data_IF_421616774431
#
_entry.id   IF_421616774431
#
_cell.length_a   1.000
_cell.length_b   1.000
_cell.length_c   1.000
_cell.angle_alpha   90.00
_cell.angle_beta   90.00
_cell.angle_gamma   90.00
#
_symmetry.space_group_name_H-M   'P 1'
#
loop_
_entity.id
_entity.type
_entity.pdbx_description
1 polymer ?
#
# COMPACT_ATOMS: atom_id res chain seq x y z
N UNK A 1 59.84 16.64 107.05
CA UNK A 1 60.73 16.04 106.51
C UNK A 1 59.87 15.27 105.22
N UNK A 2 58.74 15.83 103.97
CA UNK A 2 58.41 15.31 103.42
C UNK A 2 59.25 13.67 102.62
N UNK A 3 59.18 12.50 102.78
CA UNK A 3 60.04 11.85 101.83
C UNK A 3 59.88 11.89 100.56
N UNK A 4 61.10 11.47 99.70
CA UNK A 4 61.47 11.37 98.51
C UNK A 4 60.12 10.72 97.32
N UNK A 5 59.81 9.67 97.97
CA UNK A 5 58.80 8.78 96.75
C UNK A 5 57.54 9.24 97.09
N UNK A 6 56.68 10.55 97.76
CA UNK A 6 55.48 10.96 97.42
C UNK A 6 55.85 12.19 96.61
N UNK A 7 56.66 12.72 96.50
CA UNK A 7 56.72 13.74 95.31
C UNK A 7 57.46 12.79 93.73
N UNK A 8 57.92 11.72 93.60
CA UNK A 8 57.52 11.05 92.74
C UNK A 8 56.74 10.64 91.87
N UNK A 9 55.49 10.22 93.25
CA UNK A 9 54.22 9.73 92.45
C UNK A 9 53.41 10.87 92.12
N UNK A 10 53.57 12.09 92.88
CA UNK A 10 52.49 13.34 92.00
C UNK A 10 53.04 13.74 90.64
N UNK A 11 54.49 13.25 90.47
CA UNK A 11 55.00 13.75 89.09
C UNK A 11 54.61 12.81 87.92
N UNK A 12 54.52 11.21 88.68
CA UNK A 12 54.10 10.30 87.56
C UNK A 12 52.79 10.47 86.83
N UNK A 13 51.70 10.75 88.36
CA UNK A 13 50.33 10.65 88.13
C UNK A 13 50.06 12.15 86.91
N UNK A 14 50.63 13.59 87.33
CA UNK A 14 50.78 14.82 86.31
C UNK A 14 51.02 14.52 84.72
N UNK A 15 52.07 13.28 84.44
CA UNK A 15 52.76 13.00 83.45
C UNK A 15 51.49 12.56 82.75
N UNK A 16 51.24 10.98 83.62
CA UNK A 16 49.65 10.44 82.73
C UNK A 16 48.33 11.24 82.55
N UNK A 17 47.75 12.43 83.56
CA UNK A 17 47.06 12.99 83.03
C UNK A 17 47.40 14.07 81.92
N UNK A 18 48.49 14.79 81.96
CA UNK A 18 48.75 15.44 80.81
C UNK A 18 49.18 14.46 79.65
N UNK A 19 49.63 13.50 79.12
CA UNK A 19 49.46 12.21 78.27
C UNK A 19 47.80 11.70 77.95
N UNK A 20 46.90 11.88 79.12
CA UNK A 20 45.28 11.45 78.56
C UNK A 20 44.75 12.79 77.96
N UNK A 21 45.23 14.03 78.43
CA UNK A 21 44.85 15.33 78.10
C UNK A 21 45.05 15.53 76.66
N UNK A 22 46.66 15.53 76.41
CA UNK A 22 46.54 15.33 74.86
C UNK A 22 45.84 14.26 73.92
N UNK A 23 45.94 13.44 74.38
CA UNK A 23 45.40 12.06 73.35
C UNK A 23 43.92 12.40 73.32
N UNK A 24 43.03 13.07 74.10
CA UNK A 24 41.37 13.34 73.68
C UNK A 24 42.02 14.64 72.99
N UNK A 25 42.76 15.59 73.43
CA UNK A 25 42.98 16.58 72.37
C UNK A 25 43.12 16.15 70.59
N UNK A 26 43.86 15.48 70.91
CA UNK A 26 44.46 14.87 69.61
C UNK A 26 43.25 14.04 68.60
N UNK A 27 42.50 13.37 69.79
CA UNK A 27 41.22 13.09 68.90
C UNK A 27 40.08 13.59 68.60
N UNK A 28 39.87 14.75 69.28
CA UNK A 28 38.87 15.91 69.23
C UNK A 28 39.74 16.74 67.98
N UNK A 29 41.06 16.80 67.89
CA UNK A 29 41.26 18.01 66.43
C UNK A 29 41.07 17.17 65.42
N UNK A 30 41.31 15.40 65.20
CA UNK A 30 40.71 14.48 64.04
C UNK A 30 39.68 14.02 63.53
N UNK A 31 38.73 14.40 64.54
CA UNK A 31 37.13 14.49 64.38
C UNK A 31 36.89 16.14 63.71
N UNK A 32 37.55 17.08 64.65
CA UNK A 32 37.01 17.88 63.91
C UNK A 32 37.61 18.45 62.09
N UNK A 33 38.74 17.97 62.14
CA UNK A 33 39.19 18.11 61.18
C UNK A 33 38.82 17.60 60.03
N UNK A 34 37.95 16.59 60.36
CA UNK A 34 37.37 15.23 59.62
C UNK A 34 35.86 15.93 58.70
N UNK A 35 35.02 16.81 59.83
CA UNK A 35 33.91 17.11 59.48
C UNK A 35 34.00 19.02 59.02
N UNK A 36 35.58 18.91 59.04
CA UNK A 36 35.52 20.75 58.13
C UNK A 36 35.12 21.00 56.52
N UNK A 37 35.31 19.48 55.86
CA UNK A 37 35.32 19.49 54.11
C UNK A 37 34.21 18.66 53.95
N UNK A 38 33.42 18.48 54.44
CA UNK A 38 32.04 17.17 53.88
C UNK A 38 30.52 18.22 54.14
N UNK A 39 30.01 18.43 53.17
CA UNK A 39 28.73 18.23 53.05
C UNK A 39 28.03 16.94 53.24
N UNK A 40 26.82 17.07 54.38
CA UNK A 40 25.90 16.29 54.66
C UNK A 40 24.67 16.36 54.01
N UNK A 41 23.78 15.61 53.31
CA UNK A 41 22.27 15.39 52.89
C UNK A 41 21.96 14.24 52.35
N UNK A 42 20.38 14.67 53.12
CA UNK A 42 19.72 13.05 52.76
C UNK A 42 19.35 12.92 51.73
N UNK A 43 18.80 11.67 51.00
CA UNK A 43 18.72 11.44 49.76
C UNK A 43 18.29 9.86 49.50
N UNK A 44 18.08 9.25 48.54
CA UNK A 44 17.38 8.12 48.48
C UNK A 44 18.20 7.67 47.42
N UNK A 45 18.00 6.00 47.16
CA UNK A 45 18.27 5.26 46.07
C UNK A 45 17.30 5.00 45.02
N UNK A 46 18.02 5.77 43.30
CA UNK A 46 17.36 5.70 42.80
C UNK A 46 17.97 4.81 41.49
N UNK A 47 17.16 3.72 40.66
CA UNK A 47 17.80 3.50 39.14
C UNK A 47 18.56 4.92 38.11
N UNK A 48 19.18 4.47 37.90
CA UNK A 48 20.04 5.67 36.83
C UNK A 48 18.64 5.47 35.60
N UNK A 49 18.16 6.87 35.38
CA UNK A 49 17.15 7.25 34.32
C UNK A 49 15.82 7.03 34.70
N UNK A 50 15.61 7.35 36.20
CA UNK A 50 14.22 7.42 37.01
C UNK A 50 13.50 6.17 36.68
N UNK A 51 12.34 6.41 37.49
CA UNK A 51 11.85 4.80 37.33
C UNK A 51 10.54 5.14 36.13
N UNK A 52 10.46 4.63 35.24
CA UNK A 52 9.23 4.60 33.94
C UNK A 52 7.80 3.66 34.73
N UNK A 53 6.69 4.23 34.77
CA UNK A 53 5.33 3.82 34.66
C UNK A 53 5.38 3.03 34.06
N UNK A 54 5.27 1.97 33.38
CA UNK A 54 4.48 1.33 32.14
C UNK A 54 2.85 1.37 32.06
N UNK A 55 2.44 2.23 31.03
CA UNK A 55 0.87 1.75 31.18
C UNK A 55 0.99 1.75 29.85
N UNK A 56 -0.69 1.09 29.35
CA UNK A 56 -0.93 1.25 28.19
C UNK A 56 -1.26 2.42 27.48
N UNK A 57 -1.13 2.58 26.02
CA UNK A 57 -1.05 3.31 25.17
C UNK A 57 -2.48 4.01 24.74
N UNK A 58 -2.25 5.47 24.31
CA UNK A 58 -3.74 6.01 24.63
C UNK A 58 -4.68 5.66 23.55
N UNK A 59 -6.24 5.42 24.46
CA UNK A 59 -7.30 4.93 23.87
C UNK A 59 -7.39 3.73 24.32
N UNK A 60 -6.32 2.97 25.03
CA UNK A 60 -5.99 1.46 25.61
C UNK A 60 -6.63 1.66 27.10
N UNK A 61 -6.92 2.52 27.95
CA UNK A 61 -6.29 2.75 29.48
C UNK A 61 -7.71 2.52 30.19
N UNK A 62 -8.59 1.81 29.08
CA UNK A 62 -9.59 1.07 29.69
C UNK A 62 -9.61 -0.33 29.70
N UNK A 63 -8.70 -0.98 28.59
CA UNK A 63 -8.62 -2.25 28.75
C UNK A 63 -8.45 -2.97 29.81
N UNK A 64 -8.74 -4.60 29.88
CA UNK A 64 -8.01 -5.05 31.07
C UNK A 64 -6.82 -6.09 30.40
N UNK A 65 -6.10 -6.64 31.51
CA UNK A 65 -4.96 -7.46 31.79
C UNK A 65 -5.13 -8.42 31.34
N UNK A 66 -5.05 -8.82 29.83
CA UNK A 66 -5.66 -10.78 29.67
C UNK A 66 -4.16 -11.12 30.48
N UNK A 67 -2.78 -10.82 29.90
CA UNK A 67 -2.03 -11.71 30.43
C UNK A 67 -0.65 -10.73 30.97
N UNK A 68 -0.10 -11.22 32.02
CA UNK A 68 1.05 -10.43 32.62
C UNK A 68 2.02 -11.38 32.54
N UNK A 69 3.11 -11.18 31.57
CA UNK A 69 4.48 -11.67 30.86
C UNK A 69 5.49 -11.67 31.76
N UNK A 70 5.81 -11.00 32.84
CA UNK A 70 6.79 -10.32 33.51
C UNK A 70 6.53 -10.61 34.78
N UNK A 71 7.37 -11.24 35.79
CA UNK A 71 7.51 -10.93 37.27
C UNK A 71 8.33 -10.04 37.92
N UNK A 72 7.96 -9.40 39.24
CA UNK A 72 8.43 -8.46 39.73
C UNK A 72 10.47 -9.12 40.00
N UNK A 73 11.30 -8.34 39.51
CA UNK A 73 12.52 -8.57 39.82
C UNK A 73 12.89 -9.28 38.53
N UNK A 74 12.27 -9.39 37.81
CA UNK A 74 12.77 -9.92 36.40
C UNK A 74 13.41 -8.92 35.29
N UNK A 75 14.67 -9.22 34.32
CA UNK A 75 14.91 -8.45 33.34
C UNK A 75 14.52 -8.49 32.15
N UNK A 76 14.29 -7.22 31.43
CA UNK A 76 13.55 -7.15 30.80
C UNK A 76 14.47 -6.03 29.85
N UNK A 77 14.28 -6.37 28.50
CA UNK A 77 15.13 -5.69 27.24
C UNK A 77 13.60 -4.52 26.47
N UNK A 78 14.43 -3.61 25.96
CA UNK A 78 13.48 -2.43 25.38
C UNK A 78 12.71 -3.35 24.17
N UNK A 79 11.37 -3.08 23.68
CA UNK A 79 11.06 -3.92 22.69
C UNK A 79 9.70 -5.35 23.37
N UNK A 80 10.46 -6.11 25.19
CA UNK A 80 10.34 -6.93 25.43
C UNK A 80 8.46 -6.44 25.77
N UNK A 81 7.21 -7.83 25.76
CA UNK A 81 5.91 -7.73 25.55
C UNK A 81 5.65 -7.83 27.38
N UNK A 82 5.70 -7.28 27.74
CA UNK A 82 5.26 -6.59 29.69
C UNK A 82 3.62 -7.77 29.57
N UNK A 83 2.68 -6.90 28.67
CA UNK A 83 1.32 -7.39 28.87
C UNK A 83 0.80 -7.70 27.89
N UNK A 84 -0.60 -8.39 27.68
CA UNK A 84 -1.42 -8.40 26.49
C UNK A 84 -2.79 -7.92 26.95
N UNK A 85 -3.41 -7.00 26.52
CA UNK A 85 -5.02 -6.77 26.37
C UNK A 85 -5.65 -7.84 26.23
N UNK A 86 -7.27 -7.25 26.97
CA UNK A 86 -7.82 -8.20 26.26
C UNK A 86 -9.01 -7.96 24.87
N UNK A 87 -7.86 -6.46 24.36
CA UNK A 87 -8.68 -6.43 23.67
C UNK A 87 -8.24 -6.90 22.32
N UNK A 88 -7.03 -8.29 22.28
CA UNK A 88 -5.90 -8.68 21.91
C UNK A 88 -6.93 -9.35 20.22
N UNK A 89 -7.43 -10.44 21.02
CA UNK A 89 -8.00 -11.68 20.00
C UNK A 89 -9.18 -11.18 19.57
N UNK A 90 -9.98 -9.79 19.32
CA UNK A 90 -10.80 -9.27 18.85
C UNK A 90 -9.59 -7.92 17.94
N UNK A 91 -8.77 -7.58 18.00
CA UNK A 91 -7.85 -7.46 16.69
C UNK A 91 -7.03 -7.97 15.97
N UNK A 92 -6.67 -9.41 17.02
CA UNK A 92 -6.54 -10.49 15.42
C UNK A 92 -7.72 -10.64 14.55
N UNK A 93 -8.91 -11.09 15.29
CA UNK A 93 -9.71 -10.95 13.78
C UNK A 93 -9.79 -9.77 12.67
N UNK A 94 -9.90 -9.15 13.36
CA UNK A 94 -9.67 -7.62 12.56
C UNK A 94 -8.44 -7.58 11.75
N UNK A 95 -7.90 -7.85 11.56
CA UNK A 95 -6.62 -8.53 11.47
C UNK A 95 -6.52 -9.48 10.28
N UNK A 96 -7.29 -10.29 10.25
CA UNK A 96 -7.76 -11.41 9.76
C UNK A 96 -8.38 -10.74 8.93
N UNK A 97 -9.58 -10.28 8.90
CA UNK A 97 -10.90 -10.08 8.34
C UNK A 97 -10.49 -8.70 7.16
N UNK A 98 -9.30 -7.85 7.35
CA UNK A 98 -8.64 -6.90 6.50
C UNK A 98 -7.57 -7.70 5.53
N UNK A 99 -7.01 -8.92 6.15
CA UNK A 99 -6.28 -9.62 5.19
C UNK A 99 -7.05 -10.46 3.58
N UNK A 100 -8.31 -10.69 4.38
CA UNK A 100 -9.64 -11.56 3.20
C UNK A 100 -10.08 -9.96 2.32
N UNK A 101 -10.28 -8.97 2.70
CA UNK A 101 -10.85 -8.14 2.23
C UNK A 101 -9.72 -7.83 1.01
N UNK A 102 -8.35 -7.94 1.83
CA UNK A 102 -7.26 -7.57 1.17
C UNK A 102 -7.08 -8.58 -0.53
N UNK A 103 -7.36 -9.81 -0.11
CA UNK A 103 -7.26 -11.30 -1.01
C UNK A 103 -8.46 -10.77 -2.38
N UNK A 104 -9.47 -10.62 -1.64
CA UNK A 104 -10.75 -10.37 -2.18
C UNK A 104 -10.58 -9.04 -3.70
N UNK A 105 -9.86 -7.80 -2.91
CA UNK A 105 -9.17 -7.10 -3.85
C UNK A 105 -8.44 -7.12 -4.81
N UNK A 106 -7.20 -7.87 -4.40
CA UNK A 106 -6.52 -8.26 -5.20
C UNK A 106 -7.00 -9.45 -6.36
N UNK A 107 -7.85 -10.14 -6.22
CA UNK A 107 -8.77 -11.13 -6.77
C UNK A 107 -9.47 -10.59 -8.09
N UNK A 108 -10.01 -9.31 -7.43
CA UNK A 108 -10.84 -8.78 -8.42
C UNK A 108 -10.33 -7.64 -9.41
N UNK A 109 -8.77 -7.36 -8.91
CA UNK A 109 -8.12 -6.36 -9.86
C UNK A 109 -7.36 -8.10 -10.97
N UNK A 110 -7.28 -8.75 -10.68
CA UNK A 110 -6.30 -9.96 -11.59
C UNK A 110 -7.32 -10.36 -12.57
N UNK A 111 -8.71 -10.15 -12.26
CA UNK A 111 -9.83 -11.47 -12.93
C UNK A 111 -9.95 -9.56 -14.28
N UNK A 112 -9.88 -8.33 -13.01
CA UNK A 112 -10.23 -7.21 -14.72
C UNK A 112 -9.16 -7.12 -15.48
N UNK A 113 -7.80 -7.31 -15.18
CA UNK A 113 -7.17 -7.34 -15.84
C UNK A 113 -6.86 -8.52 -16.72
N UNK A 114 -7.29 -9.76 -16.47
CA UNK A 114 -7.65 -10.62 -17.24
C UNK A 114 -8.54 -10.77 -18.25
N UNK A 115 -9.25 -9.89 -18.23
CA UNK A 115 -10.59 -9.56 -19.29
C UNK A 115 -11.44 -10.46 -19.46
N UNK A 116 -12.05 -10.91 -20.53
CA UNK A 116 -13.26 -11.25 -20.96
C UNK A 116 -12.41 -12.81 -21.25
N UNK A 117 -13.31 -13.70 -20.45
CA UNK A 117 -13.34 -14.97 -20.81
C UNK A 117 -12.59 -15.76 -22.36
N UNK A 118 -11.24 -16.54 -22.17
CA UNK A 118 -11.15 -16.84 -23.70
C UNK A 118 -12.01 -17.85 -24.31
N UNK A 119 -12.46 -18.51 -23.81
CA UNK A 119 -14.10 -19.01 -24.83
C UNK A 119 -14.87 -17.56 -25.45
N UNK A 120 -15.24 -16.74 -24.58
CA UNK A 120 -16.24 -15.46 -25.13
C UNK A 120 -15.32 -15.00 -26.46
N UNK A 121 -14.39 -14.74 -26.53
CA UNK A 121 -13.64 -13.97 -27.46
C UNK A 121 -13.39 -14.94 -28.56
N UNK A 122 -12.81 -16.48 -28.45
CA UNK A 122 -13.16 -17.08 -29.32
C UNK A 122 -14.79 -17.28 -30.15
N UNK A 123 -15.44 -17.57 -29.36
CA UNK A 123 -16.78 -17.33 -29.83
C UNK A 123 -17.02 -16.45 -31.07
N UNK A 124 -16.65 -14.92 -30.34
CA UNK A 124 -16.91 -13.78 -30.99
C UNK A 124 -16.04 -13.82 -32.42
N UNK A 125 -14.48 -14.41 -31.95
CA UNK A 125 -13.92 -14.19 -33.32
C UNK A 125 -14.29 -15.03 -34.73
N UNK A 126 -14.90 -16.67 -33.98
CA UNK A 126 -15.50 -17.46 -34.96
C UNK A 126 -16.95 -16.88 -35.69
N UNK A 127 -17.46 -15.76 -34.92
CA UNK A 127 -18.55 -15.34 -35.58
C UNK A 127 -18.21 -14.47 -36.46
N UNK A 128 -17.02 -13.55 -36.23
CA UNK A 128 -16.46 -12.69 -37.41
C UNK A 128 -15.73 -13.42 -38.67
N UNK A 129 -15.23 -14.75 -38.64
CA UNK A 129 -15.27 -15.39 -39.48
C UNK A 129 -16.28 -15.63 -40.86
N UNK A 130 -17.71 -16.76 -39.68
CA UNK A 130 -18.23 -16.43 -40.38
C UNK A 130 -18.92 -15.86 -40.88
N UNK A 131 -19.18 -14.45 -40.48
CA UNK A 131 -19.91 -13.24 -40.92
C UNK A 131 -19.19 -12.59 -42.52
N UNK A 132 -17.58 -13.23 -42.24
CA UNK A 132 -16.82 -12.98 -43.66
C UNK A 132 -16.71 -13.72 -45.00
N UNK A 133 -17.06 -15.03 -44.34
CA UNK A 133 -16.90 -16.35 -44.89
C UNK A 133 -18.71 -16.19 -45.99
N UNK A 134 -19.49 -15.77 -44.97
CA UNK A 134 -21.22 -15.49 -45.59
C UNK A 134 -20.74 -14.15 -46.55
N UNK A 135 -20.16 -13.02 -46.39
CA UNK A 135 -19.59 -12.13 -47.64
C UNK A 135 -19.33 -12.63 -48.68
N UNK A 136 -17.64 -13.29 -48.75
CA UNK A 136 -17.34 -13.75 -49.43
C UNK A 136 -18.28 -15.19 -50.67
N UNK A 137 -18.79 -15.76 -49.74
CA UNK A 137 -19.54 -16.69 -50.93
C UNK A 137 -20.78 -16.03 -51.19
N UNK A 138 -21.59 -15.16 -50.69
CA UNK A 138 -22.60 -14.00 -51.57
C UNK A 138 -22.23 -13.19 -53.02
N UNK A 139 -21.43 -12.61 -52.43
CA UNK A 139 -20.35 -12.01 -53.42
C UNK A 139 -19.92 -12.71 -54.86
N UNK A 140 -19.80 -14.12 -54.69
CA UNK A 140 -19.08 -15.09 -55.17
C UNK A 140 -20.12 -15.19 -56.41
N UNK A 141 -21.55 -15.82 -55.86
CA UNK A 141 -22.54 -16.30 -56.32
C UNK A 141 -23.27 -14.87 -57.41
N UNK A 142 -23.10 -13.42 -56.77
CA UNK A 142 -23.65 -12.60 -57.81
C UNK A 142 -22.59 -12.60 -58.62
N UNK A 143 -21.84 -12.48 -58.52
CA UNK A 143 -21.00 -11.79 -59.78
C UNK A 143 -20.45 -13.58 -60.89
N UNK A 144 -21.12 -14.52 -60.50
CA UNK A 144 -21.49 -15.77 -60.85
C UNK A 144 -22.82 -15.29 -62.34
N UNK A 145 -23.31 -14.98 -61.38
CA UNK A 145 -25.08 -14.61 -62.10
C UNK A 145 -24.82 -13.33 -62.63
N UNK A 146 -24.71 -12.43 -62.60
CA UNK A 146 -23.56 -11.23 -63.55
C UNK A 146 -23.43 -11.76 -64.88
N UNK A 147 -21.57 -12.42 -64.47
CA UNK A 147 -20.89 -13.35 -65.52
C UNK A 147 -22.06 -14.07 -66.48
N UNK A 148 -23.35 -14.87 -65.92
CA UNK A 148 -24.06 -15.50 -66.48
C UNK A 148 -24.68 -14.73 -67.68
N UNK A 149 -25.61 -13.48 -67.40
CA UNK A 149 -26.04 -12.75 -67.81
C UNK A 149 -25.21 -12.20 -68.63
N UNK A 150 -23.83 -11.84 -68.74
CA UNK A 150 -23.27 -11.08 -69.58
C UNK A 150 -23.09 -12.18 -70.76
N UNK A 151 -22.67 -13.49 -70.18
CA UNK A 151 -22.35 -14.27 -71.06
C UNK A 151 -23.64 -14.57 -72.43
N UNK A 152 -25.04 -14.25 -71.87
CA UNK A 152 -26.31 -14.80 -72.20
C UNK A 152 -26.94 -13.58 -73.43
N UNK A 153 -26.24 -12.36 -73.14
CA UNK A 153 -26.20 -10.99 -73.78
C UNK A 153 -25.18 -11.19 -75.22
N UNK A 154 -23.95 -11.36 -74.47
CA UNK A 154 -23.14 -11.88 -75.70
C UNK A 154 -23.72 -12.76 -76.95
N UNK A 155 -24.09 -14.01 -76.56
CA UNK A 155 -24.66 -15.43 -77.24
C UNK A 155 -25.76 -14.81 -78.15
N UNK A 156 -26.95 -14.22 -77.60
CA UNK A 156 -28.39 -13.62 -78.14
C UNK A 156 -27.68 -12.32 -79.12
N UNK A 157 -26.51 -12.01 -78.93
CA UNK A 157 -26.22 -10.40 -79.98
C UNK A 157 -25.42 -11.28 -80.85
N UNK A 158 -24.64 -12.36 -81.03
CA UNK A 158 -24.34 -12.69 -81.91
C UNK A 158 -25.12 -13.89 -82.59
N UNK A 159 -25.76 -14.25 -82.24
CA UNK A 159 -26.68 -15.46 -82.89
C UNK A 159 -27.97 -13.57 -83.83
N UNK A 160 -28.70 -13.01 -83.43
CA UNK A 160 -29.00 -11.74 -83.39
C UNK A 160 -28.28 -11.58 -84.80
N UNK A 161 -27.08 -10.43 -84.98
CA UNK A 161 -25.94 -9.85 -85.64
C UNK A 161 -26.15 -11.33 -87.13
N UNK A 162 -25.81 -12.45 -86.91
CA UNK A 162 -25.52 -13.78 -88.21
C UNK A 162 -27.16 -13.74 -88.83
N UNK A 163 -28.39 -13.59 -87.76
CA UNK A 163 -29.84 -13.10 -88.70
C UNK A 163 -29.45 -11.56 -89.24
N UNK A 164 -29.28 -10.67 -88.98
CA UNK A 164 -29.13 -9.13 -89.92
C UNK A 164 -28.41 -9.59 -91.09
N UNK A 165 -26.78 -10.27 -90.92
CA UNK A 165 -25.99 -10.40 -91.99
C UNK A 165 -27.01 -11.32 -93.06
N UNK A 166 -27.68 -11.95 -92.79
CA UNK A 166 -28.06 -12.68 -93.98
C UNK A 166 -29.45 -12.05 -94.61
N UNK A 167 -30.16 -11.22 -93.40
CA UNK A 167 -31.42 -10.49 -94.26
C UNK A 167 -30.68 -9.26 -94.92
N UNK A 168 -29.65 -9.10 -94.78
CA UNK A 168 -28.89 -8.02 -95.34
C UNK A 168 -28.58 -8.20 -96.55
N UNK A 169 -27.89 -9.44 -96.98
CA UNK A 169 -27.66 -10.09 -97.87
C UNK A 169 -28.72 -10.59 -98.72
N UNK A 170 -29.56 -10.83 -98.73
CA UNK A 170 -30.89 -11.15 -98.98
C UNK A 170 -31.33 -10.00 -99.88
N UNK A 171 -31.63 -8.69 -99.04
CA UNK A 171 -31.99 -7.66 -99.61
C UNK A 171 -30.78 -6.66 -100.57
N UNK A 172 -29.76 -7.01 -100.09
CA UNK A 172 -28.74 -6.52 -101.24
C UNK A 172 -29.22 -7.49 -102.81
N UNK A 173 -29.29 -8.97 -102.63
CA UNK A 173 -30.02 -9.53 -104.14
C UNK A 173 -31.60 -9.43 -104.45
N UNK A 174 -32.27 -8.78 -103.73
CA UNK A 174 -33.35 -8.10 -103.82
C UNK A 174 -33.23 -6.96 -104.52
N UNK A 175 -32.36 -6.14 -103.91
CA UNK A 175 -32.22 -4.80 -104.67
C UNK A 175 -31.38 -4.84 -105.61
N UNK A 176 -30.58 -5.81 -106.34
CA UNK A 176 -30.13 -5.61 -107.92
C UNK A 176 -31.26 -6.33 -109.12
N UNK A 177 -31.89 -7.16 -108.12
CA UNK A 177 -32.89 -7.11 -108.90
C UNK A 177 -34.29 -6.67 -109.61
N UNK A 178 -34.31 -5.95 -107.95
CA UNK A 178 -35.65 -4.67 -108.49
C UNK A 178 -35.08 -3.91 -109.60
N UNK A 179 -33.79 -2.90 -108.98
CA UNK A 179 -33.00 -2.14 -110.23
C UNK A 179 -33.06 -2.83 -111.83
N UNK A 180 -32.77 -4.33 -111.64
CA UNK A 180 -32.38 -4.74 -112.88
C UNK A 180 -34.00 -4.90 -113.75
N UNK A 181 -34.64 -5.33 -113.00
CA UNK A 181 -36.25 -5.65 -113.62
C UNK A 181 -36.47 -4.65 -113.81
N UNK A 182 -36.55 -2.87 -113.16
CA UNK A 182 -36.86 -1.25 -113.52
C UNK A 182 -36.14 -1.44 -115.08
N UNK A 183 -34.97 -1.32 -114.73
CA UNK A 183 -34.42 -0.94 -116.08
C UNK A 183 -35.12 -1.78 -117.31
N UNK A 184 -35.20 -3.06 -117.11
CA UNK A 184 -35.97 -4.09 -118.28
C UNK A 184 -37.56 -3.78 -118.42
N UNK A 185 -38.38 -3.13 -117.35
CA UNK A 185 -39.18 -2.32 -117.52
C UNK A 185 -39.34 -1.36 -118.40
N UNK A 186 -38.52 -0.37 -118.33
CA UNK A 186 -38.05 0.95 -118.93
C UNK A 186 -37.94 0.55 -120.24
N UNK A 187 -37.30 -0.61 -120.87
CA UNK A 187 -36.98 -0.93 -121.95
C UNK A 187 -37.75 -2.03 -122.90
N UNK A 188 -39.36 -1.81 -122.10
CA UNK A 188 -40.57 -2.65 -122.34
C UNK A 188 -40.19 -4.37 -122.97
N UNK A 189 -38.81 -4.49 -121.93
CA UNK A 189 -39.04 -6.50 -121.85
C UNK A 189 -39.41 -7.41 -120.81
N UNK A 190 -40.32 -6.08 -119.82
CA UNK A 190 -41.10 -7.35 -118.68
C UNK A 190 -42.24 -6.40 -117.99
N UNK A 191 -43.21 -7.03 -117.67
CA UNK A 191 -44.63 -6.49 -117.38
C UNK A 191 -44.64 -5.55 -116.41
N UNK A 192 -44.73 -4.72 -115.91
CA UNK A 192 -45.48 -3.94 -114.78
C UNK A 192 -45.43 -5.17 -114.03
N UNK A 193 -46.14 -5.68 -113.49
CA UNK A 193 -46.49 -6.47 -112.28
C UNK A 193 -44.71 -7.31 -112.15
N UNK A 194 -44.35 -7.58 -113.17
CA UNK A 194 -42.89 -8.03 -112.52
C UNK A 194 -42.11 -7.35 -111.75
N UNK A 195 -42.18 -6.22 -112.43
CA UNK A 195 -41.04 -5.46 -111.80
C UNK A 195 -41.80 -5.28 -110.52
N UNK A 196 -42.95 -4.49 -110.30
CA UNK A 196 -43.43 -4.52 -108.99
C UNK A 196 -43.31 -5.51 -107.77
N UNK A 197 -43.75 -7.32 -108.36
CA UNK A 197 -43.49 -8.03 -107.43
C UNK A 197 -41.79 -7.94 -107.23
N UNK A 198 -40.78 -7.71 -107.88
CA UNK A 198 -39.42 -8.08 -107.15
C UNK A 198 -39.17 -6.67 -106.29
N UNK A 199 -39.91 -5.45 -106.80
CA UNK A 199 -39.19 -4.18 -106.02
C UNK A 199 -40.48 -4.22 -104.71
N UNK A 200 -41.39 -5.53 -104.20
CA UNK A 200 -42.45 -5.23 -103.24
C UNK A 200 -41.64 -6.17 -102.55
N UNK A 201 -40.33 -7.52 -103.29
CA UNK A 201 -39.54 -8.32 -102.31
C UNK A 201 -38.51 -7.77 -101.71
N UNK A 202 -38.05 -6.18 -102.41
CA UNK A 202 -37.07 -5.38 -101.65
C UNK A 202 -37.54 -4.96 -100.34
N UNK A 203 -38.73 -3.77 -100.86
CA UNK A 203 -39.05 -3.09 -99.69
C UNK A 203 -39.67 -4.58 -98.29
N UNK A 204 -39.89 -5.72 -98.54
CA UNK A 204 -40.39 -6.52 -97.85
C UNK A 204 -38.97 -6.79 -96.62
N UNK A 205 -37.73 -7.26 -97.87
CA UNK A 205 -36.51 -7.49 -97.00
C UNK A 205 -36.12 -6.19 -96.45
N UNK A 206 -36.31 -4.89 -96.90
CA UNK A 206 -36.24 -4.10 -95.75
C UNK A 206 -36.63 -3.49 -94.90
N UNK A 207 -37.81 -4.00 -94.63
CA UNK A 207 -38.64 -4.10 -93.33
C UNK A 207 -38.26 -5.03 -92.50
N UNK A 208 -37.95 -6.34 -92.74
CA UNK A 208 -37.46 -7.23 -92.30
C UNK A 208 -36.25 -6.84 -91.51
N UNK A 209 -35.47 -6.14 -92.01
CA UNK A 209 -34.05 -5.54 -91.30
C UNK A 209 -34.27 -4.86 -90.58
N UNK A 210 -35.24 -4.23 -90.61
CA UNK A 210 -35.50 -2.71 -89.33
C UNK A 210 -36.02 -3.68 -88.61
N UNK A 211 -37.03 -4.32 -88.59
CA UNK A 211 -37.19 -5.28 -87.85
C UNK A 211 -36.29 -5.73 -86.40
N UNK A 212 -35.40 -6.73 -87.07
CA UNK A 212 -34.44 -7.53 -86.87
C UNK A 212 -33.36 -6.60 -86.33
N UNK A 213 -33.18 -5.48 -86.98
CA UNK A 213 -32.35 -4.31 -86.16
C UNK A 213 -33.23 -4.25 -84.55
N UNK A 214 -34.49 -3.36 -84.88
CA UNK A 214 -34.84 -2.81 -83.30
C UNK A 214 -35.17 -4.37 -82.63
N UNK A 215 -35.05 -5.53 -82.85
CA UNK A 215 -34.91 -6.67 -81.85
C UNK A 215 -33.91 -6.65 -81.35
N UNK A 216 -32.56 -6.31 -81.85
CA UNK A 216 -31.56 -6.65 -81.57
C UNK A 216 -31.78 -5.44 -80.47
N UNK A 217 -31.63 -4.50 -80.45
CA UNK A 217 -31.70 -3.02 -79.78
C UNK A 217 -32.69 -3.40 -78.74
N UNK A 218 -33.81 -4.11 -78.82
CA UNK A 218 -34.99 -4.29 -77.54
C UNK A 218 -33.73 -5.50 -76.78
N UNK A 219 -33.10 -6.22 -77.09
CA UNK A 219 -32.74 -7.73 -76.30
C UNK A 219 -31.44 -7.16 -75.32
N UNK A 220 -30.76 -6.41 -76.34
CA UNK A 220 -29.65 -5.41 -75.70
C UNK A 220 -29.92 -4.79 -74.47
N UNK A 221 -30.91 -3.62 -74.96
CA UNK A 221 -31.68 -2.79 -73.62
C UNK A 221 -32.28 -3.88 -72.77
N UNK A 222 -32.96 -4.78 -72.90
CA UNK A 222 -33.52 -5.64 -71.83
C UNK A 222 -32.36 -6.21 -70.71
N UNK A 223 -31.40 -6.75 -71.62
CA UNK A 223 -30.12 -7.66 -70.92
C UNK A 223 -29.53 -6.69 -69.67
N UNK A 224 -28.96 -5.51 -70.47
CA UNK A 224 -28.53 -4.66 -70.11
C UNK A 224 -29.04 -4.48 -68.45
N UNK A 225 -30.30 -4.12 -68.38
CA UNK A 225 -31.30 -3.53 -67.77
C UNK A 225 -30.98 -4.87 -66.47
N UNK A 226 -31.28 -6.36 -66.93
CA UNK A 226 -30.67 -7.13 -65.97
C UNK A 226 -29.36 -7.14 -65.56
N UNK A 227 -28.38 -7.14 -66.10
CA UNK A 227 -27.35 -7.40 -65.31
C UNK A 227 -27.18 -5.84 -64.39
N UNK A 228 -27.49 -4.87 -64.70
CA UNK A 228 -27.45 -3.38 -64.26
C UNK A 228 -28.54 -3.85 -62.40
N UNK A 229 -29.41 -4.46 -62.91
CA UNK A 229 -30.00 -4.37 -61.21
C UNK A 229 -29.38 -6.11 -60.58
N UNK A 230 -28.54 -6.78 -61.23
CA UNK A 230 -27.83 -7.78 -60.49
C UNK A 230 -26.82 -6.89 -60.27
N UNK A 231 -26.30 -5.89 -60.44
CA UNK A 231 -24.47 -4.81 -60.28
C UNK A 231 -25.40 -3.98 -58.68
N UNK A 232 -26.65 -3.76 -59.03
CA UNK A 232 -27.23 -2.63 -58.27
C UNK A 232 -27.27 -3.86 -56.55
N UNK A 233 -27.95 -4.95 -56.77
CA UNK A 233 -27.90 -5.78 -55.76
C UNK A 233 -26.54 -6.29 -55.01
N UNK A 234 -25.55 -6.21 -56.03
CA UNK A 234 -24.18 -7.05 -55.26
C UNK A 234 -23.43 -6.21 -54.92
N UNK A 235 -24.19 -4.54 -55.13
CA UNK A 235 -23.59 -3.59 -54.51
C UNK A 235 -23.92 -3.15 -53.10
N UNK A 236 -25.41 -3.53 -53.25
CA UNK A 236 -26.42 -3.70 -51.91
C UNK A 236 -26.05 -4.65 -50.78
N UNK A 237 -25.91 -5.74 -51.21
CA UNK A 237 -24.87 -7.05 -50.24
C UNK A 237 -23.69 -6.88 -49.66
N UNK A 238 -23.16 -6.12 -50.81
CA UNK A 238 -21.36 -5.69 -50.03
C UNK A 238 -21.65 -4.71 -49.22
N UNK A 239 -22.69 -3.77 -49.44
CA UNK A 239 -23.05 -3.06 -48.14
C UNK A 239 -23.38 -2.97 -47.09
N UNK A 240 -23.91 -3.82 -47.01
CA UNK A 240 -25.48 -4.70 -46.50
C UNK A 240 -24.15 -5.72 -45.16
N UNK A 241 -23.87 -6.85 -46.01
CA UNK A 241 -23.00 -7.60 -45.11
C UNK A 241 -21.33 -6.80 -44.77
N UNK A 242 -21.43 -5.97 -45.22
CA UNK A 242 -20.14 -5.80 -44.78
C UNK A 242 -20.15 -4.76 -43.66
N UNK A 243 -21.36 -3.71 -43.10
CA UNK A 243 -21.33 -3.53 -42.11
C UNK A 243 -22.01 -4.79 -41.02
N UNK A 244 -22.66 -5.41 -41.40
CA UNK A 244 -22.92 -6.55 -40.59
C UNK A 244 -21.64 -7.18 -40.12
N UNK A 245 -20.15 -7.27 -40.74
CA UNK A 245 -19.00 -8.07 -40.87
C UNK A 245 -18.37 -6.76 -39.60
N UNK A 246 -18.33 -5.46 -39.90
CA UNK A 246 -17.89 -4.67 -38.95
C UNK A 246 -18.52 -4.49 -37.77
N UNK A 247 -19.68 -4.11 -37.73
CA UNK A 247 -20.63 -4.36 -35.86
C UNK A 247 -19.81 -5.76 -35.52
N UNK A 248 -19.56 -7.02 -35.78
CA UNK A 248 -19.13 -7.84 -35.30
C UNK A 248 -17.80 -7.77 -34.94
N UNK A 249 -16.50 -6.98 -35.59
CA UNK A 249 -16.01 -6.78 -35.26
C UNK A 249 -15.43 -5.39 -34.30
N UNK A 250 -16.42 -4.69 -34.29
CA UNK A 250 -16.30 -3.80 -32.83
C UNK A 250 -16.73 -4.68 -31.73
N UNK A 251 -17.94 -5.58 -31.71
CA UNK A 251 -18.62 -6.79 -30.86
C UNK A 251 -17.35 -7.07 -29.89
N UNK A 252 -16.15 -7.99 -31.33
CA UNK A 252 -14.99 -8.90 -30.86
C UNK A 252 -14.42 -7.32 -30.12
N UNK A 253 -14.26 -6.64 -30.30
CA UNK A 253 -13.05 -5.47 -29.62
C UNK A 253 -13.91 -5.27 -28.07
N UNK A 254 -14.94 -4.72 -28.31
CA UNK A 254 -15.77 -4.18 -27.14
C UNK A 254 -15.66 -5.60 -26.30
N UNK A 255 -15.67 -6.83 -26.43
CA UNK A 255 -15.50 -8.23 -25.84
C UNK A 255 -14.12 -8.18 -25.30
N UNK A 256 -13.31 -8.03 -25.88
CA UNK A 256 -12.05 -8.00 -25.94
C UNK A 256 -11.14 -6.92 -24.75
N UNK A 257 -11.63 -5.76 -25.10
CA UNK A 257 -11.16 -4.63 -24.47
C UNK A 257 -10.61 -4.50 -23.17
N UNK A 258 -9.76 -4.42 -22.49
CA UNK A 258 -9.94 -4.64 -20.67
C UNK A 258 -9.36 -2.93 -20.50
N UNK A 259 -10.07 -2.41 -20.21
CA UNK A 259 -10.46 -0.72 -20.14
C UNK A 259 -9.55 -0.18 -18.87
N UNK A 260 -8.35 0.32 -19.35
CA UNK A 260 -7.41 1.03 -18.33
C UNK A 260 -8.02 1.59 -16.63
N UNK A 261 -9.46 2.25 -17.47
CA UNK A 261 -10.07 3.11 -15.67
C UNK A 261 -10.60 2.28 -14.92
N UNK A 262 -11.25 0.58 -15.75
CA UNK A 262 -11.23 -0.29 -14.61
C UNK A 262 -10.14 -0.89 -13.51
N UNK A 263 -9.04 -1.25 -14.28
CA UNK A 263 -7.97 -1.53 -13.76
C UNK A 263 -7.50 -0.66 -12.95
N UNK A 264 -7.30 0.20 -13.13
CA UNK A 264 -7.28 2.08 -12.14
C UNK A 264 -7.82 1.61 -11.11
N UNK A 265 -9.19 1.96 -10.92
CA UNK A 265 -10.32 1.23 -10.07
C UNK A 265 -9.65 0.60 -8.99
N UNK A 266 -9.81 -0.64 -9.28
CA UNK A 266 -9.51 -2.25 -8.76
C UNK A 266 -8.43 -2.19 -8.52
N UNK A 267 -7.36 -1.11 -8.66
CA UNK A 267 -5.89 -1.33 -7.93
C UNK A 267 -6.00 -0.17 -7.23
N UNK A 268 -6.84 1.19 -6.96
CA UNK A 268 -7.34 1.89 -6.06
C UNK A 268 -8.11 1.19 -4.73
N UNK A 269 -9.34 0.43 -5.27
CA UNK A 269 -9.51 -0.62 -3.88
C UNK A 269 -8.74 -1.21 -3.44
N UNK A 270 -7.65 -2.42 -4.07
CA UNK A 270 -6.57 -2.95 -3.47
C UNK A 270 -5.70 -2.12 -2.32
N UNK A 271 -5.25 -0.82 -3.36
CA UNK A 271 -4.46 -0.01 -2.50
C UNK A 271 -5.35 0.54 -0.95
N UNK A 272 -6.64 0.75 -0.66
CA UNK A 272 -7.37 0.69 0.43
C UNK A 272 -7.41 -0.28 1.44
N UNK A 273 -7.77 -1.56 0.53
CA UNK A 273 -7.47 -2.94 1.32
C UNK A 273 -6.14 -3.05 1.98
N UNK A 274 -5.20 -2.52 1.22
CA UNK A 274 -3.85 -2.91 1.86
C UNK A 274 -3.73 -1.70 3.24
N UNK A 275 -4.16 -0.59 3.19
CA UNK A 275 -4.24 0.44 4.37
C UNK A 275 -5.03 -0.35 4.88
N UNK A 276 -6.04 -0.63 4.91
CA UNK A 276 -7.04 -1.26 6.33
C UNK A 276 -6.07 -2.40 7.45
N UNK A 277 -5.27 -3.04 6.13
CA UNK A 277 -4.34 -4.42 6.79
C UNK A 277 -3.72 -3.46 7.58
N UNK A 278 -3.34 -2.57 7.46
CA UNK A 278 -1.75 -1.60 7.87
C UNK A 278 -2.61 -1.34 8.95
N UNK A 279 -3.51 -0.89 9.24
CA UNK A 279 -4.16 0.28 9.99
C UNK A 279 -3.94 -1.04 11.06
N UNK A 280 -5.15 -2.17 10.45
CA UNK A 280 -5.70 -3.40 11.70
C UNK A 280 -4.23 -3.60 12.87
N UNK A 281 -2.89 -3.85 11.75
CA UNK A 281 -2.03 -4.15 12.30
C UNK A 281 -1.38 -3.63 13.39
N UNK A 282 -1.50 -2.01 13.34
CA UNK A 282 -1.12 -0.61 14.32
C UNK A 282 -1.63 -1.39 15.19
N UNK A 283 -3.30 -1.19 15.07
CA UNK A 283 -4.45 -1.46 16.23
C UNK A 283 -3.84 -2.59 16.80
N UNK A 284 -3.66 -3.72 16.52
CA UNK A 284 -2.53 -5.27 16.74
C UNK A 284 -1.68 -4.93 17.56
N UNK A 285 -1.10 -3.98 17.36
CA UNK A 285 0.27 -3.54 17.67
C UNK A 285 -0.18 -3.11 19.16
N UNK A 286 -0.87 -1.87 19.55
CA UNK A 286 -1.11 -1.29 20.24
C UNK A 286 -1.76 -2.11 21.84
N UNK A 287 -2.61 -3.34 21.74
CA UNK A 287 -2.64 -4.44 22.06
C UNK A 287 -1.33 -5.19 23.05
N UNK A 288 -0.50 -4.91 22.97
CA UNK A 288 0.91 -5.61 23.37
C UNK A 288 1.86 -4.41 23.82
N UNK A 289 1.50 -4.39 25.08
CA UNK A 289 2.48 -3.05 25.97
C UNK A 289 3.81 -3.60 26.49
N UNK A 290 5.01 -2.89 25.74
CA UNK A 290 6.28 -3.14 25.93
C UNK A 290 6.85 -2.77 26.86
N UNK A 291 8.50 -2.60 27.34
CA UNK A 291 9.48 -2.05 27.73
C UNK A 291 9.71 -1.40 26.96
N UNK A 292 9.92 0.23 27.61
CA UNK A 292 10.32 1.45 26.66
C UNK A 292 12.22 1.32 26.38
N UNK A 293 12.54 0.69 27.57
CA UNK A 293 14.02 0.52 28.08
C UNK A 293 14.49 -0.93 28.40
N UNK A 294 15.90 -0.80 28.29
CA UNK A 294 16.22 -2.26 29.48
C UNK A 294 16.43 -2.02 30.72
N UNK A 295 15.54 -2.90 30.98
CA UNK A 295 15.82 -2.63 32.72
C UNK A 295 15.28 -3.88 33.55
N UNK A 296 15.12 -3.74 35.20
CA UNK A 296 13.96 -4.93 36.00
C UNK A 296 12.76 -3.95 36.19
N UNK A 297 12.20 -5.41 36.00
CA UNK A 297 10.54 -5.10 36.99
C UNK A 297 10.81 -4.78 38.31
N UNK A 298 10.35 -4.08 38.81
CA UNK A 298 10.55 -3.16 40.17
C UNK A 298 9.18 -3.33 40.74
N UNK A 299 8.08 -3.04 40.48
CA UNK A 299 6.79 -3.04 40.82
C UNK A 299 5.60 -3.49 39.89
N UNK A 300 4.76 -4.38 40.23
CA UNK A 300 3.61 -4.68 39.37
C UNK A 300 2.06 -4.42 40.19
N UNK A 301 1.86 -2.88 39.16
CA UNK A 301 0.40 -2.62 39.78
C UNK A 301 -0.69 -2.93 39.69
N UNK A 302 -0.80 -3.91 38.13
CA UNK A 302 -2.06 -4.16 37.61
C UNK A 302 -1.87 -5.73 37.27
N UNK A 303 -3.05 -6.74 37.80
CA UNK A 303 -2.98 -8.01 37.68
C UNK A 303 -3.96 -8.19 36.55
N UNK A 304 -3.36 -9.43 36.03
CA UNK A 304 -4.43 -10.17 35.27
C UNK A 304 -5.97 -10.12 35.38
N UNK A 305 -6.95 -9.48 34.67
CA UNK A 305 -8.60 -9.28 34.86
C UNK A 305 -8.99 -7.85 35.49
N UNK A 306 -7.38 -7.33 35.77
CA UNK A 306 -7.99 -6.05 36.40
C UNK A 306 -7.62 -4.68 35.42
N UNK A 307 -8.58 -3.54 35.37
CA UNK A 307 -7.88 -2.74 34.26
C UNK A 307 -6.42 -1.57 34.66
N UNK A 308 -5.98 -1.44 33.76
CA UNK A 308 -4.64 -1.02 33.52
C UNK A 308 -4.57 0.39 33.90
N UNK A 309 -5.75 0.77 34.57
CA UNK A 309 -5.86 2.73 34.72
C UNK A 309 -5.02 3.44 35.44
N UNK A 310 -3.91 2.86 36.51
CA UNK A 310 -3.32 3.43 37.04
C UNK A 310 -1.41 2.79 36.80
N UNK A 311 -1.12 2.42 35.32
CA UNK A 311 0.06 2.16 34.76
C UNK A 311 -0.24 0.43 35.25
N UNK A 312 1.10 -0.20 35.10
CA UNK A 312 0.91 -1.93 34.83
C UNK A 312 2.25 -2.47 35.96
N UNK A 313 3.37 -1.82 34.95
CA UNK A 313 4.47 -2.09 36.05
C UNK A 313 5.58 -0.68 35.99
N UNK A 314 6.35 -0.87 37.03
CA UNK A 314 7.26 -0.28 36.84
C UNK A 314 9.02 -0.70 37.02
N UNK A 315 9.90 -0.03 35.86
CA UNK A 315 10.92 -0.35 35.38
C UNK A 315 12.03 0.50 35.55
N UNK A 316 13.20 0.23 35.71
CA UNK A 316 14.38 1.26 36.10
C UNK A 316 15.47 0.40 35.46
N UNK A 317 16.63 1.00 35.29
CA UNK A 317 17.91 0.62 34.96
C UNK A 317 18.66 0.15 36.45
N UNK A 318 18.13 -0.89 36.74
CA UNK A 318 19.32 -1.15 38.36
C UNK A 318 19.94 -1.72 37.96
N UNK A 319 20.71 -1.65 37.12
CA UNK A 319 22.42 -1.77 36.89
C UNK A 319 23.23 -0.64 37.31
N UNK A 320 22.85 0.26 36.74
CA UNK A 320 23.51 1.62 37.08
C UNK A 320 22.39 2.52 38.31
N UNK A 321 22.61 2.68 39.37
CA UNK A 321 22.18 3.31 40.84
C UNK A 321 22.81 4.30 40.94
N UNK A 322 21.47 5.16 41.47
CA UNK A 322 22.23 6.52 41.69
C UNK A 322 21.48 6.84 42.86
N UNK A 323 22.36 7.72 43.76
CA UNK A 323 21.85 8.08 44.94
C UNK A 323 21.64 9.60 44.73
N UNK A 324 20.05 10.37 45.24
CA UNK A 324 19.13 11.40 44.56
C UNK A 324 19.77 12.15 46.15
N UNK A 325 20.46 13.07 45.82
CA UNK A 325 20.82 13.84 47.69
C UNK A 325 19.95 15.45 47.54
N UNK A 326 19.35 15.55 48.80
CA UNK A 326 19.04 16.84 48.64
C UNK A 326 19.77 17.81 49.61
N UNK A 327 20.73 18.28 48.62
CA UNK A 327 21.16 19.20 49.61
C UNK A 327 20.72 20.42 49.28
N UNK A 328 21.12 21.49 50.70
CA UNK A 328 20.37 22.54 50.90
C UNK A 328 21.46 23.88 49.93
N UNK A 329 20.38 24.44 49.61
CA UNK A 329 20.67 25.82 49.00
C UNK A 329 21.60 26.48 49.76
N UNK A 330 22.09 26.45 50.62
CA UNK A 330 23.38 27.01 51.57
C UNK A 330 24.64 26.38 51.31
N UNK A 331 24.81 25.37 50.83
CA UNK A 331 25.80 24.71 50.67
C UNK A 331 26.22 24.06 49.06
N UNK A 332 25.27 24.26 48.08
CA UNK A 332 25.19 23.99 46.69
C UNK A 332 26.32 24.45 45.68
N UNK A 333 26.63 25.99 46.48
CA UNK A 333 27.86 26.18 46.24
C UNK A 333 29.40 25.39 46.09
N UNK A 334 29.68 24.73 46.70
CA UNK A 334 30.68 23.97 47.12
C UNK A 334 30.51 22.85 46.47
N UNK A 335 29.54 21.90 46.20
CA UNK A 335 29.35 21.28 45.47
C UNK A 335 29.30 20.87 43.61
N UNK A 336 30.31 20.02 43.13
CA UNK A 336 31.13 20.21 42.09
C UNK A 336 31.03 19.16 41.42
N UNK A 337 31.07 19.05 39.53
CA UNK A 337 30.85 17.42 39.03
C UNK A 337 32.23 16.80 39.13
N UNK A 338 31.81 15.12 39.19
CA UNK A 338 33.53 14.77 39.60
C UNK A 338 33.92 14.32 41.87
N UNK A 339 32.77 15.11 42.08
CA UNK A 339 33.43 14.99 43.21
C UNK A 339 33.45 13.34 43.67
N UNK A 340 33.97 12.89 44.79
CA UNK A 340 33.45 11.73 45.41
C UNK A 340 32.28 11.77 46.33
N UNK A 341 32.24 10.85 46.63
CA UNK A 341 30.75 11.12 47.62
C UNK A 341 30.85 9.60 48.42
N UNK A 342 30.42 9.51 49.70
CA UNK A 342 30.48 8.25 50.46
C UNK A 342 29.08 8.30 50.83
N UNK A 343 28.00 7.18 50.65
CA UNK A 343 26.47 7.07 50.91
C UNK A 343 26.47 5.54 52.05
N UNK A 344 25.78 6.18 53.09
CA UNK A 344 25.63 5.24 54.18
C UNK A 344 23.80 5.28 54.52
N UNK A 345 24.01 3.93 55.10
CA UNK A 345 22.51 3.67 55.46
C UNK A 345 21.98 2.95 56.72
N UNK A 346 21.06 3.29 57.13
CA UNK A 346 20.99 2.38 58.89
C UNK A 346 20.97 0.63 57.86
N UNK A 347 20.00 0.60 56.93
CA UNK A 347 20.04 -0.84 56.69
C UNK A 347 21.31 -1.53 55.53
N UNK A 348 22.28 -0.66 55.36
CA UNK A 348 23.51 -1.41 55.02
C UNK A 348 24.65 -1.31 55.51
N UNK A 349 25.36 -2.74 55.82
CA UNK A 349 26.43 -3.22 56.75
C UNK A 349 27.83 -2.61 55.68
N UNK A 350 28.14 -1.90 54.70
CA UNK A 350 28.90 -1.60 54.33
C UNK A 350 28.53 0.35 53.59
N UNK A 351 29.15 1.06 53.54
CA UNK A 351 29.27 2.32 52.40
C UNK A 351 29.07 2.04 51.62
N UNK A 352 28.37 2.63 50.42
CA UNK A 352 28.88 2.76 49.12
C UNK A 352 29.03 4.15 48.47
N UNK A 353 29.87 3.73 47.53
CA UNK A 353 30.59 5.13 47.09
C UNK A 353 29.92 5.56 45.65
N UNK A 354 30.25 6.81 45.46
CA UNK A 354 29.80 7.43 44.22
C UNK A 354 30.96 8.35 43.73
N UNK A 355 30.42 8.78 42.67
CA UNK A 355 30.91 10.33 41.84
C UNK A 355 29.53 11.27 41.55
N UNK A 356 29.63 12.39 41.97
CA UNK A 356 28.41 13.74 41.39
C UNK A 356 28.74 13.61 40.04
N UNK A 357 27.43 13.17 39.74
CA UNK A 357 27.15 13.10 37.81
C UNK A 357 26.26 14.42 37.48
N UNK A 358 25.26 15.10 38.31
CA UNK A 358 24.19 16.01 37.97
C UNK A 358 24.28 16.76 39.14
N UNK A 359 24.44 18.25 39.16
CA UNK A 359 23.43 19.06 39.83
C UNK A 359 21.92 20.07 39.10
N UNK A 360 21.05 19.27 40.23
CA UNK A 360 19.76 19.90 39.42
C UNK A 360 19.86 21.79 39.79
N UNK A 361 19.28 21.60 38.60
CA UNK A 361 18.86 23.29 38.29
C UNK A 361 17.76 24.37 38.66
N UNK A 362 17.11 23.65 39.36
CA UNK A 362 15.78 24.05 40.45
C UNK A 362 15.71 23.87 41.75
N UNK A 363 15.27 24.84 42.50
CA UNK A 363 15.31 24.88 44.12
C UNK A 363 13.90 24.34 44.25
N UNK A 364 13.93 23.21 45.05
CA UNK A 364 12.58 22.39 45.47
C UNK A 364 12.22 22.94 47.77
N UNK A 365 11.45 22.86 47.57
CA UNK A 365 10.93 22.67 49.00
C UNK A 365 11.48 21.29 48.97
N UNK A 366 12.57 20.99 50.47
CA UNK A 366 12.63 19.75 50.89
C UNK A 366 11.12 18.48 51.29
N UNK A 367 11.51 17.28 50.41
CA UNK A 367 10.51 16.41 50.53
C UNK A 367 10.50 15.52 52.30
N UNK A 368 9.81 16.17 52.66
CA UNK A 368 9.92 15.48 54.23
C UNK A 368 9.38 13.62 54.25
N UNK A 369 10.47 13.18 54.58
CA UNK A 369 10.37 11.70 54.66
C UNK A 369 10.52 11.29 56.22
N UNK A 370 10.22 12.44 57.38
CA UNK A 370 9.72 11.98 58.79
C UNK A 370 8.39 12.74 58.73
N UNK A 371 8.04 11.76 60.07
CA UNK A 371 6.07 12.20 60.32
C UNK A 371 6.45 13.43 61.54
N UNK A 372 7.24 14.28 61.29
CA UNK A 372 7.42 14.99 62.63
C UNK A 372 7.22 16.29 61.15
N UNK A 373 6.21 17.10 61.66
CA UNK A 373 5.55 18.49 60.67
C UNK A 373 6.46 19.26 61.14
N UNK A 374 7.14 19.86 62.21
CA UNK A 374 7.19 20.97 62.88
C UNK A 374 8.79 21.68 62.78
N UNK A 375 9.60 20.89 61.90
CA UNK A 375 11.09 21.23 61.63
C UNK A 375 10.69 21.87 60.19
N UNK A 376 10.64 20.83 59.42
CA UNK A 376 10.79 20.53 57.75
C UNK A 376 10.06 21.88 57.13
N UNK A 377 9.16 22.78 58.02
CA UNK A 377 8.15 23.88 56.44
C UNK A 377 8.76 24.13 55.15
N UNK A 378 10.03 25.08 55.75
CA UNK A 378 10.49 26.12 54.35
C UNK A 378 12.08 25.84 54.15
N UNK A 379 12.80 24.43 54.75
CA UNK A 379 13.95 24.29 53.80
C UNK A 379 13.93 23.97 52.62
N UNK A 380 14.83 24.90 51.55
CA UNK A 380 15.14 24.83 50.38
C UNK A 380 16.51 23.64 50.09
N UNK A 381 16.60 23.00 49.20
CA UNK A 381 16.89 22.38 48.14
C UNK A 381 17.55 21.99 46.95
N UNK A 382 18.65 21.79 46.49
CA UNK A 382 19.03 21.11 45.56
C UNK A 382 18.98 20.03 45.27
N UNK A 383 18.39 18.76 44.30
CA UNK A 383 18.53 17.93 43.70
C UNK A 383 19.59 17.43 43.16
N UNK A 384 20.75 16.44 43.49
CA UNK A 384 22.35 16.57 43.38
C UNK A 384 21.84 14.73 43.05
N UNK A 385 22.58 14.41 41.83
CA UNK A 385 22.52 13.17 41.49
C UNK A 385 24.28 12.39 41.77
N UNK A 386 24.14 11.54 42.25
CA UNK A 386 25.01 10.65 42.49
C UNK A 386 25.39 9.56 42.30
N UNK A 387 26.35 9.06 40.93
CA UNK A 387 26.42 7.98 39.94
C UNK A 387 26.96 7.03 41.42
N UNK A 388 26.51 5.32 41.47
CA UNK A 388 27.22 4.72 42.22
C UNK A 388 28.43 4.05 41.26
N UNK A 389 29.46 3.68 41.63
CA UNK A 389 30.15 2.75 41.13
C UNK A 389 29.72 1.12 41.31
N UNK A 390 30.39 0.58 40.24
CA UNK A 390 29.82 -0.91 39.73
C UNK A 390 29.70 -1.24 40.89
N UNK A 391 30.45 -1.50 41.88
CA UNK A 391 30.41 -2.21 42.64
C UNK A 391 29.42 -2.17 44.00
N UNK A 392 28.86 -0.59 44.16
CA UNK A 392 28.27 -0.04 44.59
C UNK A 392 26.77 0.07 44.34
N UNK A 393 26.60 -0.12 43.02
CA UNK A 393 25.19 -0.64 42.13
C UNK A 393 25.03 -1.65 42.29
N UNK A 394 25.90 -2.80 42.25
CA UNK A 394 25.81 -4.47 42.62
C UNK A 394 25.16 -4.60 43.78
N UNK A 395 25.62 -3.93 44.59
CA UNK A 395 25.53 -4.39 46.00
C UNK A 395 23.70 -3.14 46.33
N UNK A 396 23.48 -2.87 45.80
CA UNK A 396 22.17 -1.48 45.90
C UNK A 396 20.92 -1.79 44.61
N UNK A 397 21.61 -2.93 43.89
CA UNK A 397 20.36 -3.09 42.84
C UNK A 397 18.53 -3.36 43.18
N UNK A 398 18.83 -3.54 44.12
CA UNK A 398 17.27 -4.05 44.66
C UNK A 398 16.66 -3.26 45.97
N UNK A 399 17.18 -1.87 45.91
CA UNK A 399 17.00 -1.13 47.14
C UNK A 399 16.71 0.22 46.74
N UNK A 400 15.80 0.23 45.72
CA UNK A 400 15.26 1.04 45.50
C UNK A 400 14.64 2.09 46.24
N UNK A 401 13.96 3.53 46.36
CA UNK A 401 14.00 4.29 47.70
C UNK A 401 14.19 3.95 48.84
N UNK A 402 15.77 3.40 49.10
CA UNK A 402 16.30 3.29 50.62
C UNK A 402 16.39 4.85 51.36
N UNK A 403 16.35 5.03 52.00
CA UNK A 403 17.04 6.27 52.72
C UNK A 403 18.43 6.42 52.74
N UNK A 404 19.23 7.40 52.61
CA UNK A 404 20.42 7.48 52.84
C UNK A 404 21.13 8.69 53.00
N UNK A 405 22.48 8.44 53.78
CA UNK A 405 22.90 9.71 54.35
C UNK A 405 24.17 9.97 53.28
N UNK A 406 24.24 11.24 52.50
CA UNK A 406 24.95 11.20 51.60
C UNK A 406 26.05 12.58 52.38
N UNK A 407 27.05 11.82 51.45
CA UNK A 407 28.41 12.60 52.46
C UNK A 407 28.96 13.04 51.27
N UNK A 408 29.10 14.36 50.86
CA UNK A 408 29.91 14.64 50.11
C UNK A 408 31.32 15.92 50.17
N UNK A 409 32.21 15.28 49.57
CA UNK A 409 33.83 15.79 49.80
C UNK A 409 34.05 16.40 49.04
N UNK A 410 34.52 17.75 49.52
CA UNK A 410 34.40 19.32 49.39
C UNK A 410 35.86 19.65 48.85
#
# INVERSE_FOLDING_TARGET
MVSVPTVLLLLASGYQVLNYQQKITEHKKTEADISANVITADGYLEPKGEVILISPTFGMERARIEELRVKRGELVKAGDIIAVLDSNSSMVAALENAHSQEQIASAQLELIKAGAKKGEIAAQKAKVLENRAELNGQIATQNAEIGTLEAQLAGEKRTQNESIERIKTELKKAQKDCDRYQSLYVNGAVSISQMESFCLLKDTNQKSLQEAQANLKRIIDSRKEEIKKAQENLNRTRTTVARQLEQSQATLYATAEVRPVNVAIAAAQLKAAKALVKQSRVNLGLTFVRSPIDGQILEIHAKPGELATSGIVEVGDTKNMVALAEVYETDIEKVKLGQKVEIKSSALSESLHGTVNEIGFKVAKKENFNDDPVIAADARVVKVRVLLDEKSSKKSFNLTNLKVDVLIKY
#
